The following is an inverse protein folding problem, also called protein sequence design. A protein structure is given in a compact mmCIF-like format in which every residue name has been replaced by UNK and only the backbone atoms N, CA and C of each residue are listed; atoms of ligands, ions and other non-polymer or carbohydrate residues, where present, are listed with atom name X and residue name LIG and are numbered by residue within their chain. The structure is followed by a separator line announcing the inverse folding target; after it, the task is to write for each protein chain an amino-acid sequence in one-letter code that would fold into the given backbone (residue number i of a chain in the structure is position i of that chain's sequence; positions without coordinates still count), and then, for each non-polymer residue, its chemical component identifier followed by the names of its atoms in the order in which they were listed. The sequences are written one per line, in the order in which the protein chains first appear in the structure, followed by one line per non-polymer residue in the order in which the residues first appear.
data_IF_438174881589
#
_entry.id   IF_438174881589
#
_cell.length_a   1.000
_cell.length_b   1.000
_cell.length_c   1.000
_cell.angle_alpha   90.00
_cell.angle_beta   90.00
_cell.angle_gamma   90.00
#
_symmetry.space_group_name_H-M   'P 1'
#
loop_
_entity.id
_entity.type
_entity.pdbx_description
1 polymer ?
#
# COMPACT_ATOMS: atom_id res chain seq x y z
N UNK A 1 8.86 -8.50 16.42
CA UNK A 1 7.83 -8.24 15.37
C UNK A 1 6.18 -8.02 15.61
N UNK A 2 5.69 -6.44 15.12
CA UNK A 2 4.65 -5.78 14.96
C UNK A 2 3.81 -7.05 13.90
N UNK A 3 2.56 -7.53 14.85
CA UNK A 3 1.99 -8.82 14.17
C UNK A 3 1.04 -7.81 12.90
N UNK A 4 0.96 -7.97 11.46
CA UNK A 4 -0.41 -7.25 10.68
C UNK A 4 -1.49 -7.92 10.76
N UNK A 5 -2.23 -6.98 11.37
CA UNK A 5 -3.40 -7.65 11.45
C UNK A 5 -4.27 -7.73 9.81
N UNK A 6 -5.22 -8.94 10.35
CA UNK A 6 -5.73 -9.02 8.41
C UNK A 6 -7.29 -9.93 8.79
N UNK A 7 -7.91 -8.16 8.61
CA UNK A 7 -9.94 -8.35 7.86
C UNK A 7 -9.83 -9.24 6.22
N UNK A 8 -10.11 -9.97 6.34
CA UNK A 8 -10.54 -10.37 4.70
C UNK A 8 -11.78 -9.61 4.80
N UNK A 9 -12.31 -9.38 3.20
CA UNK A 9 -13.65 -8.69 2.68
C UNK A 9 -14.63 -10.11 2.96
N UNK A 10 -15.74 -9.69 3.22
CA UNK A 10 -17.08 -10.44 2.99
C UNK A 10 -17.39 -10.56 1.66
N UNK A 11 -17.10 -9.44 0.74
CA UNK A 11 -17.71 -9.77 -0.69
C UNK A 11 -16.42 -9.29 -1.66
N UNK A 12 -16.10 -10.75 -1.86
CA UNK A 12 -14.94 -10.87 -3.11
C UNK A 12 -15.22 -10.52 -4.37
N UNK A 13 -14.67 -9.16 -4.87
CA UNK A 13 -14.84 -9.04 -6.36
C UNK A 13 -14.04 -10.01 -7.20
N UNK A 14 -14.48 -10.32 -8.26
CA UNK A 14 -13.62 -11.39 -9.27
C UNK A 14 -12.74 -9.85 -10.34
N UNK A 15 -11.53 -10.30 -10.63
CA UNK A 15 -10.84 -9.63 -11.54
C UNK A 15 -10.89 -9.69 -12.58
N UNK A 16 -11.28 -8.31 -13.44
CA UNK A 16 -12.16 -8.57 -14.68
C UNK A 16 -10.26 -9.18 -15.58
N UNK A 17 -11.01 -9.23 -17.27
CA UNK A 17 -9.92 -9.82 -18.02
C UNK A 17 -9.13 -9.23 -18.18
N UNK A 18 -7.54 -9.44 -18.47
CA UNK A 18 -6.18 -8.81 -18.46
C UNK A 18 -6.19 -8.00 -19.77
N UNK A 19 -6.87 -8.17 -20.45
CA UNK A 19 -6.98 -7.45 -21.92
C UNK A 19 -7.84 -5.90 -21.41
N UNK A 20 -8.97 -5.90 -20.69
CA UNK A 20 -9.38 -4.82 -20.24
C UNK A 20 -8.77 -4.01 -19.15
N UNK A 21 -7.63 -4.33 -18.40
CA UNK A 21 -6.83 -3.71 -17.37
C UNK A 21 -6.37 -2.07 -18.38
N UNK A 22 -6.66 -1.45 -17.22
CA UNK A 22 -6.28 -0.19 -17.57
C UNK A 22 -5.77 0.52 -16.14
N UNK A 23 -4.01 1.10 -16.30
CA UNK A 23 -3.67 1.70 -15.30
C UNK A 23 -4.01 2.86 -14.66
N UNK A 24 -4.54 2.29 -13.22
CA UNK A 24 -5.59 3.52 -12.45
C UNK A 24 -7.30 3.28 -12.55
N UNK A 25 -7.55 2.38 -12.67
CA UNK A 25 -9.14 1.96 -13.09
C UNK A 25 -9.52 1.24 -12.07
N UNK A 26 -8.38 0.66 -12.20
CA UNK A 26 -9.04 -1.11 -11.30
C UNK A 26 -8.22 -1.07 -10.00
N UNK A 27 -8.75 -1.44 -8.94
CA UNK A 27 -8.42 -1.74 -7.68
C UNK A 27 -8.45 -2.75 -7.34
N UNK A 28 -7.55 -3.58 -6.55
CA UNK A 28 -8.41 -5.14 -5.59
C UNK A 28 -9.03 -4.41 -4.69
N UNK A 29 -9.30 -5.61 -3.98
CA UNK A 29 -10.15 -6.37 -2.79
C UNK A 29 -9.93 -5.19 -1.01
N UNK A 30 -8.42 -5.53 -1.27
CA UNK A 30 -7.98 -4.65 -0.17
C UNK A 30 -6.95 -3.58 0.19
N UNK A 31 -6.21 -3.08 1.20
CA UNK A 31 -5.67 -2.74 1.41
C UNK A 31 -5.11 -2.41 2.67
N UNK A 32 -3.58 -1.81 2.65
CA UNK A 32 -2.89 -1.86 4.00
C UNK A 32 -2.92 -0.47 4.31
N UNK A 33 -2.90 -0.46 5.99
CA UNK A 33 -2.83 0.84 6.65
C UNK A 33 -2.32 0.54 7.83
N UNK A 34 -1.67 1.84 8.24
CA UNK A 34 -0.88 1.94 9.38
C UNK A 34 -0.95 3.15 10.35
N UNK A 35 -1.02 3.88 11.29
CA UNK A 35 -1.18 4.91 12.09
C UNK A 35 0.13 5.56 12.87
N UNK A 36 0.23 7.24 12.53
CA UNK A 36 1.61 7.66 13.31
C UNK A 36 0.23 8.70 14.68
N UNK A 37 0.89 8.46 15.71
CA UNK A 37 0.29 9.32 16.74
C UNK A 37 1.84 9.61 17.26
N UNK A 38 1.88 10.96 17.99
CA UNK A 38 3.67 11.44 18.63
C UNK A 38 3.44 11.02 19.87
N UNK A 39 4.59 10.32 20.16
CA UNK A 39 4.53 9.87 21.37
C UNK A 39 4.49 8.46 21.21
N UNK A 40 3.51 7.48 20.57
CA UNK A 40 3.45 6.45 20.06
C UNK A 40 4.22 5.81 19.16
N UNK A 41 4.55 6.56 18.02
CA UNK A 41 4.96 6.07 17.01
C UNK A 41 4.01 5.46 16.52
N UNK A 42 4.66 5.07 14.68
CA UNK A 42 3.83 4.15 13.79
C UNK A 42 3.00 2.87 14.44
N UNK A 43 2.14 2.85 14.30
CA UNK A 43 1.29 1.74 15.30
C UNK A 43 0.10 0.80 13.90
N UNK A 44 -0.60 0.04 14.86
CA UNK A 44 -1.84 -0.89 14.35
C UNK A 44 -1.78 -1.03 12.45
N UNK A 45 -0.14 -1.58 12.78
CA UNK A 45 -0.31 -2.16 10.84
C UNK A 45 -1.87 -3.05 10.79
N UNK A 46 -2.56 -2.90 10.06
CA UNK A 46 -2.96 -3.86 9.18
C UNK A 46 -3.72 -3.92 7.54
N UNK A 47 -4.39 -5.20 7.43
CA UNK A 47 -4.76 -5.28 5.71
C UNK A 47 -6.19 -5.29 5.93
N UNK A 48 -6.86 -4.49 5.60
CA UNK A 48 -7.94 -4.55 5.46
C UNK A 48 -8.93 -3.97 4.01
N UNK A 49 -10.36 -4.62 4.10
CA UNK A 49 -10.82 -4.57 2.58
C UNK A 49 -10.98 -3.05 2.46
N UNK A 50 -11.23 -2.85 0.95
CA UNK A 50 -10.77 -1.55 0.42
C UNK A 50 -11.94 -0.95 0.46
N UNK A 51 -11.80 0.34 1.08
CA UNK A 51 -12.69 1.48 1.57
C UNK A 51 -12.45 2.49 1.38
N UNK A 52 -13.01 4.06 1.68
CA UNK A 52 -12.80 5.16 1.62
C UNK A 52 -12.09 5.60 3.10
N UNK A 53 -11.09 6.52 2.92
CA UNK A 53 -10.73 6.68 4.73
C UNK A 53 -11.33 8.16 4.80
N UNK A 54 -11.40 8.25 6.09
CA UNK A 54 -12.14 10.25 6.66
C UNK A 54 -10.70 10.39 7.22
N UNK A 55 -11.01 11.89 6.85
CA UNK A 55 -9.45 12.83 7.46
C UNK A 55 -9.69 13.87 7.48
N UNK A 56 -9.06 14.36 8.45
CA UNK A 56 -9.02 16.08 9.16
C UNK A 56 -9.08 17.07 8.12
N UNK A 57 -10.17 18.09 8.13
CA UNK A 57 -9.98 19.24 6.99
C UNK A 57 -8.80 20.25 7.49
N UNK A 58 -7.80 19.68 8.63
CA UNK A 58 -6.91 20.20 8.94
C UNK A 58 -5.29 20.04 8.27
N UNK A 59 -5.55 18.33 7.55
CA UNK A 59 -5.06 17.68 7.18
C UNK A 59 -3.89 18.33 6.48
N UNK A 60 -2.72 17.98 6.62
CA UNK A 60 -1.77 19.08 5.52
C UNK A 60 -1.34 18.27 4.33
N UNK A 61 -1.69 17.08 4.00
CA UNK A 61 -1.77 16.72 3.07
C UNK A 61 -2.77 18.20 1.83
N UNK A 62 -3.94 18.47 2.38
CA UNK A 62 -5.08 19.04 1.70
C UNK A 62 -4.72 20.49 1.49
N UNK A 63 -3.72 20.75 2.32
CA UNK A 63 -2.97 22.81 2.38
C UNK A 63 -1.86 22.99 1.92
N UNK A 64 -0.98 22.12 2.09
CA UNK A 64 0.10 22.10 1.81
C UNK A 64 0.99 21.08 0.97
N UNK A 65 -0.24 19.51 0.70
CA UNK A 65 0.74 18.95 -0.50
C UNK A 65 1.71 17.76 0.39
N UNK A 66 1.33 17.84 1.63
CA UNK A 66 2.62 17.03 2.13
C UNK A 66 2.41 15.91 1.97
N UNK A 67 2.72 15.07 1.17
CA UNK A 67 2.35 13.51 1.04
C UNK A 67 3.46 12.87 -0.19
N UNK A 68 3.69 11.94 0.14
CA UNK A 68 4.67 10.71 -0.57
C UNK A 68 3.87 10.04 -1.00
N UNK A 69 4.45 9.16 -2.28
CA UNK A 69 4.02 8.49 -2.70
C UNK A 69 5.49 7.21 -3.09
N UNK A 70 5.42 6.02 -3.25
CA UNK A 70 6.20 5.33 -4.15
C UNK A 70 5.47 4.11 -4.46
N UNK A 71 5.76 3.53 -5.47
CA UNK A 71 6.07 2.53 -6.48
C UNK A 71 6.00 1.15 -6.57
N UNK A 72 5.73 -0.18 -6.64
CA UNK A 72 6.76 -1.14 -6.49
C UNK A 72 5.65 -2.07 -7.30
N UNK A 73 5.94 -3.46 -8.35
CA UNK A 73 5.38 -4.11 -9.06
C UNK A 73 5.70 -5.77 -8.49
N UNK A 74 3.65 -6.50 -8.43
CA UNK A 74 3.98 -7.84 -8.33
C UNK A 74 3.56 -8.42 -9.91
N UNK A 75 4.32 -9.22 -9.90
CA UNK A 75 4.64 -10.18 -11.25
C UNK A 75 4.07 -11.55 -11.02
N UNK A 76 3.40 -12.30 -11.94
CA UNK A 76 3.25 -13.84 -11.83
C UNK A 76 4.23 -14.02 -12.87
N UNK A 77 5.33 -14.73 -12.68
CA UNK A 77 6.03 -16.14 -12.77
C UNK A 77 5.40 -16.91 -14.05
N UNK A 78 5.87 -17.56 -14.71
CA UNK A 78 5.68 -18.84 -15.70
C UNK A 78 5.63 -20.03 -15.04
N UNK A 79 5.95 -20.14 -13.38
CA UNK A 79 5.28 -20.91 -12.71
C UNK A 79 4.11 -20.88 -11.99
N UNK A 80 3.55 -20.02 -12.38
CA UNK A 80 2.28 -19.50 -11.51
C UNK A 80 3.01 -18.67 -10.43
N UNK A 81 3.45 -18.90 -9.37
CA UNK A 81 4.07 -17.94 -8.35
C UNK A 81 3.96 -16.60 -8.59
N UNK A 82 3.70 -16.06 -7.51
CA UNK A 82 3.89 -14.07 -7.38
C UNK A 82 5.30 -14.23 -6.65
N UNK A 83 5.68 -12.52 -7.31
CA UNK A 83 6.66 -12.03 -7.06
C UNK A 83 7.07 -10.51 -6.87
N UNK A 84 7.56 -10.05 -5.78
CA UNK A 84 7.74 -8.75 -5.90
C UNK A 84 9.17 -8.98 -5.89
N UNK A 85 9.31 -7.42 -6.34
CA UNK A 85 10.65 -7.10 -6.87
C UNK A 85 11.58 -6.26 -6.11
N UNK A 86 12.50 -6.60 -5.24
CA UNK A 86 12.99 -5.77 -4.25
C UNK A 86 12.23 -4.86 -3.22
N UNK A 87 11.30 -5.02 -2.71
CA UNK A 87 10.05 -4.60 -1.81
C UNK A 87 11.26 -3.70 -0.65
N UNK A 88 12.37 -4.59 -0.06
CA UNK A 88 13.30 -3.33 1.00
C UNK A 88 13.26 -2.63 0.29
N UNK A 89 13.85 -2.20 -0.67
CA UNK A 89 14.43 -1.15 -1.29
C UNK A 89 13.41 0.49 -1.64
N UNK A 90 12.07 -0.33 -2.31
CA UNK A 90 10.90 0.36 -2.30
C UNK A 90 10.85 1.40 -0.93
N UNK A 91 10.55 0.07 0.16
CA UNK A 91 10.60 1.04 1.67
C UNK A 91 11.47 1.79 2.10
N UNK A 92 12.47 1.84 1.40
CA UNK A 92 13.40 2.18 1.77
C UNK A 92 13.75 3.77 1.40
N UNK A 93 13.29 3.61 -0.10
CA UNK A 93 13.19 4.70 -1.12
C UNK A 93 11.66 5.82 0.04
N UNK A 94 10.69 5.11 0.14
CA UNK A 94 10.23 5.79 0.67
C UNK A 94 10.47 6.38 1.67
N UNK A 95 11.15 5.99 2.50
CA UNK A 95 11.85 6.35 3.47
C UNK A 95 12.79 7.70 3.61
N UNK A 96 13.23 7.65 2.46
CA UNK A 96 14.28 8.66 1.53
C UNK A 96 13.29 10.10 1.22
N UNK A 97 11.98 9.95 1.06
CA UNK A 97 11.23 10.82 0.34
C UNK A 97 10.34 11.53 1.45
N UNK A 98 10.03 10.64 2.47
CA UNK A 98 9.79 11.09 3.84
C UNK A 98 10.96 12.02 4.54
N UNK A 99 12.10 11.95 4.78
CA UNK A 99 12.98 13.09 5.77
C UNK A 99 13.00 14.27 4.55
N UNK A 100 12.68 14.46 3.31
CA UNK A 100 12.70 15.39 2.80
C UNK A 100 11.79 16.45 2.80
N UNK A 101 10.19 15.75 3.17
CA UNK A 101 9.31 16.07 3.63
C UNK A 101 9.06 16.56 5.02
N UNK A 102 9.76 15.66 5.51
CA UNK A 102 9.57 16.39 7.71
C UNK A 102 8.93 15.16 7.99
N UNK A 103 8.06 13.78 7.18
CA UNK A 103 7.27 13.01 7.82
C UNK A 103 8.35 12.22 8.43
N UNK A 104 7.28 11.14 9.31
CA UNK A 104 8.11 10.62 10.22
C UNK A 104 8.33 9.16 9.69
N UNK A 105 10.26 8.86 10.07
CA UNK A 105 10.58 7.41 9.02
C UNK A 105 9.44 6.40 9.08
N UNK A 106 8.87 5.36 8.08
CA UNK A 106 8.25 3.87 8.42
C UNK A 106 9.12 3.43 8.65
N UNK A 107 9.00 2.14 9.74
CA UNK A 107 9.37 0.83 9.84
C UNK A 107 9.85 0.17 8.74
N UNK A 108 10.71 -0.03 7.83
CA UNK A 108 10.86 -0.14 6.72
C UNK A 108 10.63 -1.97 6.71
N UNK A 109 11.07 -2.72 7.86
CA UNK A 109 10.40 -3.96 7.59
C UNK A 109 9.10 -4.35 7.97
N UNK A 110 8.41 -3.34 8.48
CA UNK A 110 7.04 -3.62 8.23
C UNK A 110 5.92 -2.93 6.93
N UNK A 111 6.88 -1.96 6.25
CA UNK A 111 6.19 -1.23 5.48
C UNK A 111 6.83 -3.10 4.38
N UNK A 112 8.03 -3.32 4.18
CA UNK A 112 8.55 -4.50 3.08
C UNK A 112 7.46 -5.80 3.35
N UNK A 113 6.86 -5.97 4.79
CA UNK A 113 5.77 -7.24 5.03
C UNK A 113 4.49 -7.08 4.49
N UNK A 114 4.28 -5.91 4.86
CA UNK A 114 2.57 -4.89 4.58
C UNK A 114 2.39 -4.93 2.63
N UNK A 115 3.59 -5.58 1.94
CA UNK A 115 3.49 -5.21 0.44
C UNK A 115 3.41 -7.11 0.29
N UNK A 116 4.22 -7.76 0.96
CA UNK A 116 4.02 -9.39 0.98
C UNK A 116 2.55 -9.64 0.98
N UNK A 117 2.31 -9.49 2.55
CA UNK A 117 0.87 -9.77 3.29
C UNK A 117 -0.41 -8.93 2.00
N UNK A 118 -0.76 -7.95 1.80
CA UNK A 118 -1.45 -7.43 0.92
C UNK A 118 -1.28 -8.21 -0.67
N UNK A 119 0.16 -8.50 -1.17
CA UNK A 119 -0.19 -9.33 -2.57
C UNK A 119 -0.09 -10.69 -2.54
N UNK A 120 0.03 -11.23 -1.08
CA UNK A 120 -0.69 -12.70 -0.70
C UNK A 120 -1.87 -12.83 -0.46
N UNK A 121 -2.88 -12.26 0.04
CA UNK A 121 -4.05 -12.27 0.57
C UNK A 121 -4.86 -11.77 -1.17
N UNK A 122 -4.26 -10.66 -2.21
CA UNK A 122 -4.84 -10.44 -3.01
C UNK A 122 -4.37 -10.67 -4.57
N UNK A 123 -3.25 -12.40 -4.51
CA UNK A 123 -2.98 -12.51 -5.37
C UNK A 123 -3.49 -13.28 -6.78
N UNK A 124 -4.80 -13.16 -6.52
CA UNK A 124 -5.69 -13.38 -7.33
C UNK A 124 -6.04 -12.15 -8.49
N UNK A 125 -6.00 -11.09 -8.14
CA UNK A 125 -5.43 -9.73 -8.86
C UNK A 125 -4.34 -9.44 -9.62
N UNK A 126 -3.76 -10.09 -9.46
CA UNK A 126 -2.10 -10.09 -9.99
C UNK A 126 -2.18 -10.93 -11.90
N UNK A 127 -1.96 -10.10 -12.80
CA UNK A 127 -2.52 -10.66 -13.65
C UNK A 127 -1.62 -11.71 -14.59
N UNK A 128 -2.11 -12.34 -15.03
CA UNK A 128 -1.73 -13.45 -16.15
C UNK A 128 -1.01 -13.60 -17.15
N UNK A 129 -1.58 -12.83 -18.12
CA UNK A 129 -0.81 -12.00 -18.96
C UNK A 129 0.30 -11.48 -19.03
N UNK A 130 1.59 -12.51 -19.88
CA UNK A 130 2.49 -11.93 -20.27
C UNK A 130 3.39 -10.27 -20.30
N UNK A 131 3.71 -9.62 -19.30
CA UNK A 131 4.01 -8.27 -19.65
C UNK A 131 3.70 -7.17 -19.16
N UNK A 132 2.57 -8.03 -17.95
CA UNK A 132 1.66 -7.44 -17.40
C UNK A 132 1.99 -7.68 -15.68
N UNK A 133 1.53 -6.81 -14.96
CA UNK A 133 1.78 -6.69 -13.35
C UNK A 133 0.73 -6.29 -12.79
N UNK A 134 0.77 -6.27 -11.27
CA UNK A 134 0.14 -5.90 -10.19
C UNK A 134 0.72 -4.69 -9.86
N UNK A 135 0.46 -3.10 -9.91
CA UNK A 135 1.24 -2.00 -9.28
C UNK A 135 0.43 -1.75 -8.07
N UNK A 136 1.68 -1.44 -6.64
CA UNK A 136 1.18 -1.81 -5.70
C UNK A 136 1.57 -0.46 -5.44
N UNK A 137 0.86 0.71 -4.72
CA UNK A 137 1.59 2.57 -4.52
C UNK A 137 0.79 2.19 -3.36
N UNK A 138 2.17 2.75 -2.51
CA UNK A 138 2.57 3.24 -1.14
C UNK A 138 2.15 4.66 -1.38
N UNK A 139 1.46 5.03 -0.35
CA UNK A 139 1.16 6.59 0.03
C UNK A 139 1.35 6.80 1.25
N UNK A 140 1.89 8.12 1.93
CA UNK A 140 1.52 8.62 3.05
C UNK A 140 1.32 10.18 2.95
N UNK A 141 0.40 10.52 4.04
CA UNK A 141 -0.03 11.56 3.99
C UNK A 141 -0.09 12.08 5.48
N UNK A 142 0.70 13.33 6.32
CA UNK A 142 0.35 14.22 7.46
C UNK A 142 -0.92 14.62 7.63
N UNK A 143 -1.31 14.51 8.88
CA UNK A 143 -2.50 15.63 9.47
C UNK A 143 -1.56 16.45 10.73
N UNK A 144 -2.03 17.66 11.11
CA UNK A 144 -0.86 18.12 11.84
C UNK A 144 -1.10 17.87 13.71
N UNK A 145 -2.33 16.88 13.56
CA UNK A 145 -2.78 16.43 15.09
C UNK A 145 -3.03 14.26 14.47
N UNK A 146 -2.62 13.60 13.53
CA UNK A 146 -2.72 12.39 13.30
C UNK A 146 -2.46 12.29 11.64
N UNK A 147 -0.88 11.55 11.78
CA UNK A 147 -0.55 10.84 10.19
C UNK A 147 -0.96 9.64 9.97
N UNK A 148 -1.90 9.50 8.72
CA UNK A 148 -2.25 7.77 8.37
C UNK A 148 -1.31 7.07 6.97
N UNK A 149 -1.07 6.32 7.33
CA UNK A 149 0.06 6.25 5.84
C UNK A 149 -0.77 4.99 5.55
N UNK A 150 -1.74 4.62 3.87
CA UNK A 150 -2.14 3.95 3.69
C UNK A 150 -1.28 3.30 2.38
N UNK A 151 -1.42 2.09 2.20
CA UNK A 151 -0.55 1.56 1.49
C UNK A 151 -1.81 0.60 1.05
N UNK A 152 -2.05 1.26 -0.35
CA UNK A 152 -2.98 -0.11 -1.32
C UNK A 152 -3.16 0.47 -2.76
N UNK A 153 -2.68 -0.56 -3.88
CA UNK A 153 -3.39 -0.16 -4.94
C UNK A 153 -2.93 -1.53 -6.11
N UNK A 154 -3.89 -2.28 -6.80
CA UNK A 154 -3.69 -3.07 -7.72
C UNK A 154 -4.25 -2.43 -9.09
N UNK A 155 -3.18 -2.35 -10.04
CA UNK A 155 -3.80 -2.34 -11.50
C UNK A 155 -3.18 -2.96 -12.47
#
# INVERSE_FOLDING_TARGET
MTEIAITRTTTPRQPPADETLTFGKVFSDHMFMMEYHDGQGWHDPRVVPYQNFTMDPACCVLHYGQAIFDGLKAFRGADGNVRLFRANDHAARLNRSAHYLCIPELPVDIVAESFRALVEIDQNWVPKKAGTSMYIRSEEHTSELQSQSTISYAV
#
